data_IF_691667618443
#
_entry.id   IF_691667618443
#
_cell.length_a   1.000
_cell.length_b   1.000
_cell.length_c   1.000
_cell.angle_alpha   90.00
_cell.angle_beta   90.00
_cell.angle_gamma   90.00
#
_symmetry.space_group_name_H-M   'P 1'
#
loop_
_entity.id
_entity.type
_entity.pdbx_description
1 polymer ?
#
# COMPACT_ATOMS: atom_id res chain seq x y z
N UNK A 1 -21.61 42.26 -68.76
CA UNK A 1 -21.31 40.38 -69.08
C UNK A 1 -21.32 40.17 -67.56
N UNK A 2 -22.13 39.43 -66.82
CA UNK A 2 -21.93 38.92 -65.32
C UNK A 2 -21.52 37.84 -65.36
N UNK A 3 -20.21 37.76 -64.79
CA UNK A 3 -19.28 36.48 -64.59
C UNK A 3 -18.80 36.27 -63.42
N UNK A 4 -19.23 35.66 -62.41
CA UNK A 4 -18.97 34.81 -61.65
C UNK A 4 -19.55 34.23 -60.76
N UNK A 5 -19.82 32.96 -60.79
CA UNK A 5 -21.34 32.16 -60.52
C UNK A 5 -20.15 31.22 -59.96
N UNK A 6 -20.06 30.18 -58.44
CA UNK A 6 -19.68 29.18 -58.33
C UNK A 6 -18.41 28.75 -57.84
N UNK A 7 -18.24 28.72 -56.92
CA UNK A 7 -17.60 28.22 -55.52
C UNK A 7 -18.35 27.61 -54.42
N UNK A 8 -18.32 26.49 -54.52
CA UNK A 8 -18.92 25.25 -53.17
C UNK A 8 -19.71 25.70 -52.12
N UNK A 9 -20.87 24.90 -53.09
CA UNK A 9 -21.75 24.21 -52.17
C UNK A 9 -20.92 22.89 -51.60
N UNK A 10 -19.98 23.15 -50.67
CA UNK A 10 -19.54 21.56 -50.01
C UNK A 10 -20.42 20.51 -49.16
N UNK A 11 -21.10 19.98 -49.30
CA UNK A 11 -21.90 18.96 -48.60
C UNK A 11 -21.48 18.96 -46.92
N UNK A 12 -22.17 19.97 -46.09
CA UNK A 12 -21.42 19.63 -44.98
C UNK A 12 -21.62 18.04 -44.33
N UNK A 13 -20.67 17.53 -44.11
CA UNK A 13 -20.55 16.19 -43.37
C UNK A 13 -21.81 16.56 -41.97
N UNK A 14 -22.61 15.87 -42.23
CA UNK A 14 -23.79 16.09 -41.33
C UNK A 14 -23.74 14.73 -40.54
N UNK A 15 -22.49 14.70 -40.09
CA UNK A 15 -22.52 13.31 -39.57
C UNK A 15 -21.57 13.68 -38.63
N UNK A 16 -21.86 14.35 -36.89
CA UNK A 16 -21.23 14.65 -36.21
C UNK A 16 -20.20 13.85 -35.26
N UNK A 17 -18.50 14.20 -35.72
CA UNK A 17 -17.20 13.31 -35.73
C UNK A 17 -17.68 12.98 -34.36
N UNK A 18 -17.59 11.70 -33.66
CA UNK A 18 -17.48 11.24 -32.36
C UNK A 18 -16.90 11.99 -31.84
N UNK A 19 -16.94 12.60 -30.61
CA UNK A 19 -16.21 13.69 -29.43
C UNK A 19 -15.21 12.16 -28.89
N UNK A 20 -15.43 11.28 -29.00
CA UNK A 20 -14.67 10.82 -28.43
C UNK A 20 -14.62 9.20 -29.32
N UNK A 21 -13.47 8.78 -28.72
CA UNK A 21 -12.79 7.69 -30.06
C UNK A 21 -13.70 6.20 -28.69
N UNK A 22 -13.80 5.24 -30.23
CA UNK A 22 -14.47 4.09 -29.60
C UNK A 22 -13.69 2.97 -29.85
N UNK A 23 -13.28 2.24 -28.87
CA UNK A 23 -12.24 0.83 -28.85
C UNK A 23 -12.38 -0.16 -28.33
N UNK A 24 -11.82 -1.21 -28.08
CA UNK A 24 -11.80 -2.75 -27.31
C UNK A 24 -11.27 -3.02 -26.68
N UNK A 25 -11.02 -3.27 -25.49
CA UNK A 25 -9.62 -3.67 -24.62
C UNK A 25 -10.37 -5.12 -23.99
N UNK A 26 -9.92 -6.29 -24.12
CA UNK A 26 -10.35 -7.40 -23.79
C UNK A 26 -11.70 -7.72 -23.80
N UNK A 27 -12.23 -7.60 -25.01
CA UNK A 27 -13.30 -7.66 -25.10
C UNK A 27 -14.67 -6.91 -24.27
N UNK A 28 -14.39 -5.72 -24.08
CA UNK A 28 -15.31 -5.05 -23.61
C UNK A 28 -14.88 -3.58 -24.24
N UNK A 29 -16.04 -2.62 -24.15
CA UNK A 29 -15.76 -1.92 -25.07
C UNK A 29 -15.66 -0.05 -23.87
N UNK A 30 -14.41 0.11 -24.55
CA UNK A 30 -13.81 1.38 -24.69
C UNK A 30 -14.04 2.49 -25.15
N UNK A 31 -14.17 3.56 -24.33
CA UNK A 31 -14.21 4.71 -24.83
C UNK A 31 -13.56 6.00 -24.40
N UNK A 32 -12.47 6.37 -24.84
CA UNK A 32 -11.42 7.65 -25.03
C UNK A 32 -11.86 9.12 -25.13
N UNK A 33 -12.71 9.95 -24.24
CA UNK A 33 -12.67 11.40 -24.24
C UNK A 33 -11.60 12.32 -23.91
N UNK A 34 -9.79 11.44 -23.43
CA UNK A 34 -9.42 12.41 -23.06
C UNK A 34 -8.67 14.04 -23.53
N UNK A 35 -8.86 14.71 -23.26
CA UNK A 35 -8.04 16.13 -23.54
C UNK A 35 -8.67 16.68 -25.32
N UNK A 36 -9.85 16.23 -24.75
CA UNK A 36 -11.05 16.72 -25.90
C UNK A 36 -11.81 18.26 -25.32
N UNK A 37 -11.12 19.14 -24.34
CA UNK A 37 -11.82 20.49 -23.56
C UNK A 37 -13.16 19.95 -23.11
N UNK A 38 -13.44 18.73 -22.69
CA UNK A 38 -14.81 18.52 -22.26
C UNK A 38 -15.05 19.35 -20.51
N UNK A 39 -16.23 19.23 -20.75
CA UNK A 39 -16.76 20.32 -19.08
C UNK A 39 -17.91 19.17 -18.32
N UNK A 40 -18.06 18.27 -19.00
CA UNK A 40 -18.94 16.92 -18.31
C UNK A 40 -18.96 15.91 -19.66
N UNK A 41 -19.26 14.78 -19.22
CA UNK A 41 -19.63 13.65 -20.05
C UNK A 41 -20.43 13.52 -21.39
N UNK A 42 -19.72 13.58 -22.01
CA UNK A 42 -20.71 13.13 -23.33
C UNK A 42 -22.16 12.55 -23.77
N UNK A 43 -23.16 13.47 -23.98
CA UNK A 43 -24.71 12.30 -23.81
C UNK A 43 -24.61 11.66 -24.82
N UNK A 44 -24.33 11.27 -25.65
CA UNK A 44 -23.98 9.99 -26.58
C UNK A 44 -22.72 8.95 -26.74
N UNK A 45 -22.45 8.39 -25.39
CA UNK A 45 -21.31 7.78 -24.88
C UNK A 45 -22.23 6.22 -25.22
N UNK A 46 -22.06 5.39 -25.86
CA UNK A 46 -22.72 4.06 -26.13
C UNK A 46 -23.15 3.42 -24.66
N UNK A 47 -23.90 2.65 -24.87
CA UNK A 47 -25.10 2.33 -23.42
C UNK A 47 -24.15 1.06 -22.78
N UNK A 48 -23.08 0.60 -23.80
CA UNK A 48 -22.07 -0.67 -23.56
C UNK A 48 -20.76 -0.01 -22.91
N UNK A 49 -20.66 1.16 -23.04
CA UNK A 49 -19.55 1.37 -22.36
C UNK A 49 -18.95 0.55 -21.08
N UNK A 50 -17.79 -0.17 -20.87
CA UNK A 50 -16.94 -0.72 -19.79
C UNK A 50 -16.14 0.32 -19.35
N UNK A 51 -15.19 0.80 -19.91
CA UNK A 51 -13.90 1.67 -19.37
C UNK A 51 -14.12 2.94 -20.22
N UNK A 52 -13.93 3.89 -19.55
CA UNK A 52 -14.39 5.69 -19.80
C UNK A 52 -13.35 6.44 -19.09
N UNK A 53 -12.41 6.58 -20.01
CA UNK A 53 -11.21 7.98 -19.85
C UNK A 53 -11.81 9.00 -20.41
N UNK A 54 -12.46 9.86 -19.22
CA UNK A 54 -12.60 11.31 -18.93
C UNK A 54 -10.81 12.36 -18.88
N UNK A 55 -10.24 11.68 -18.72
CA UNK A 55 -9.03 12.48 -18.04
C UNK A 55 -8.32 13.88 -18.76
N UNK A 56 -7.74 14.88 -18.58
CA UNK A 56 -7.00 15.62 -19.20
C UNK A 56 -8.20 16.97 -19.15
N UNK A 57 -9.37 16.67 -18.69
CA UNK A 57 -10.80 17.59 -19.20
C UNK A 57 -10.78 18.27 -18.33
N UNK A 58 -11.25 19.90 -18.52
CA UNK A 58 -11.71 20.77 -17.32
C UNK A 58 -12.83 20.64 -16.61
N UNK A 59 -13.44 19.49 -16.32
CA UNK A 59 -14.62 18.75 -15.79
C UNK A 59 -15.07 20.23 -14.71
N UNK A 60 -14.14 19.96 -13.44
CA UNK A 60 -14.00 21.12 -12.28
C UNK A 60 -15.07 20.10 -10.88
N UNK A 61 -15.91 19.78 -11.64
CA UNK A 61 -16.89 18.55 -10.60
C UNK A 61 -17.50 17.57 -11.35
N UNK A 62 -17.54 16.24 -10.47
CA UNK A 62 -18.30 15.02 -11.20
C UNK A 62 -19.26 14.26 -10.75
N UNK A 63 -20.82 14.51 -11.12
CA UNK A 63 -21.69 13.40 -10.60
C UNK A 63 -21.96 11.75 -10.96
N UNK A 64 -21.62 11.29 -10.60
CA UNK A 64 -22.21 9.88 -10.33
C UNK A 64 -23.43 9.65 -11.67
N UNK A 65 -24.74 10.17 -11.09
CA UNK A 65 -25.90 10.14 -11.81
C UNK A 65 -25.04 11.06 -13.67
N UNK A 66 -24.22 11.84 -13.97
CA UNK A 66 -24.06 11.87 -15.53
C UNK A 66 -23.44 10.67 -15.66
N UNK A 67 -23.04 9.39 -15.55
CA UNK A 67 -22.87 8.02 -15.58
C UNK A 67 -23.86 6.83 -15.60
N UNK A 68 -24.68 7.06 -15.24
CA UNK A 68 -25.65 6.33 -14.38
C UNK A 68 -26.13 5.32 -15.50
N UNK A 69 -26.33 5.84 -16.91
CA UNK A 69 -26.75 4.54 -17.96
C UNK A 69 -25.81 3.77 -18.34
N UNK A 70 -24.73 4.13 -18.32
CA UNK A 70 -23.17 2.93 -18.53
C UNK A 70 -23.67 2.06 -17.66
N UNK A 71 -24.25 1.06 -18.24
CA UNK A 71 -24.78 -0.19 -16.86
C UNK A 71 -23.48 -1.17 -16.86
N UNK A 72 -22.62 -1.14 -18.15
CA UNK A 72 -21.62 -2.35 -18.12
C UNK A 72 -20.34 -1.26 -17.69
N UNK A 73 -20.26 -0.14 -16.89
CA UNK A 73 -19.18 0.42 -16.77
C UNK A 73 -18.54 -0.35 -15.48
N UNK A 74 -17.43 -0.75 -15.80
CA UNK A 74 -16.20 -1.02 -14.93
C UNK A 74 -15.58 -0.27 -14.41
N UNK A 75 -14.46 0.65 -15.45
CA UNK A 75 -13.41 1.47 -15.39
C UNK A 75 -13.90 2.81 -15.30
N UNK A 76 -13.04 3.58 -14.62
CA UNK A 76 -13.78 5.29 -14.68
C UNK A 76 -12.39 5.91 -14.39
N UNK A 77 -12.02 6.84 -15.73
CA UNK A 77 -10.66 7.06 -15.39
C UNK A 77 -10.85 9.17 -15.63
N UNK A 78 -10.36 9.54 -14.38
CA UNK A 78 -10.96 11.55 -14.45
C UNK A 78 -9.64 11.62 -13.18
N UNK A 79 -8.86 11.12 -14.01
CA UNK A 79 -7.33 11.96 -13.98
C UNK A 79 -7.00 12.88 -14.70
N UNK A 80 -6.04 14.08 -13.83
CA UNK A 80 -5.89 14.85 -14.15
C UNK A 80 -7.44 16.24 -14.52
N UNK A 81 -8.53 16.29 -14.20
CA UNK A 81 -9.28 16.81 -14.68
C UNK A 81 -9.79 17.89 -13.71
N UNK A 82 -9.46 18.66 -13.16
CA UNK A 82 -9.28 19.79 -12.23
C UNK A 82 -10.74 19.30 -11.30
N UNK A 83 -10.96 18.38 -10.79
CA UNK A 83 -12.07 18.38 -10.05
C UNK A 83 -11.64 18.68 -8.51
N UNK A 84 -12.67 19.60 -8.20
CA UNK A 84 -12.96 19.97 -6.88
C UNK A 84 -13.68 19.71 -6.08
N UNK A 85 -14.60 18.92 -6.74
CA UNK A 85 -15.64 18.17 -5.93
C UNK A 85 -16.46 16.47 -6.65
N UNK A 86 -16.61 15.71 -5.87
CA UNK A 86 -17.47 14.63 -6.39
C UNK A 86 -18.50 14.28 -5.83
N UNK A 87 -19.60 13.78 -6.62
CA UNK A 87 -20.96 13.66 -6.04
C UNK A 87 -21.40 12.01 -6.32
N UNK A 88 -21.15 11.46 -5.07
CA UNK A 88 -21.66 9.80 -5.12
C UNK A 88 -22.98 10.41 -4.91
N UNK A 89 -23.92 10.66 -5.71
CA UNK A 89 -25.30 10.39 -5.95
C UNK A 89 -25.94 9.08 -6.57
N UNK A 90 -25.34 8.54 -7.63
CA UNK A 90 -25.70 7.52 -7.99
C UNK A 90 -25.32 6.50 -7.76
N UNK A 91 -25.59 4.87 -8.03
CA UNK A 91 -24.89 3.37 -7.86
C UNK A 91 -24.20 2.99 -9.55
N UNK A 92 -23.13 2.93 -9.27
CA UNK A 92 -22.92 2.39 -10.51
C UNK A 92 -22.11 0.74 -9.45
N UNK A 93 -23.13 -0.19 -9.96
CA UNK A 93 -22.94 -1.39 -9.43
C UNK A 93 -22.30 -2.54 -9.53
N UNK A 94 -21.24 -2.08 -10.79
CA UNK A 94 -20.07 -2.80 -11.26
C UNK A 94 -19.04 -1.83 -11.26
N UNK A 95 -18.80 -0.93 -10.90
CA UNK A 95 -17.33 0.10 -10.82
C UNK A 95 -16.84 -0.92 -10.14
N UNK A 96 -15.69 -1.23 -10.54
CA UNK A 96 -14.10 -1.80 -10.15
C UNK A 96 -13.09 -0.65 -9.88
N UNK A 97 -12.80 0.10 -10.88
CA UNK A 97 -11.89 0.92 -11.18
C UNK A 97 -11.99 2.24 -10.56
N UNK A 98 -11.84 3.16 -10.17
CA UNK A 98 -11.77 4.87 -10.37
C UNK A 98 -10.77 5.30 -9.86
N UNK A 99 -10.23 6.21 -11.36
CA UNK A 99 -9.06 7.00 -11.08
C UNK A 99 -9.68 8.13 -10.67
N UNK A 100 -8.65 9.26 -10.09
CA UNK A 100 -9.33 10.52 -9.40
C UNK A 100 -8.30 11.08 -9.32
N UNK A 101 -6.58 10.49 -9.87
CA UNK A 101 -5.28 11.06 -9.65
C UNK A 101 -5.10 12.23 -10.17
N UNK A 102 -4.53 13.59 -9.77
CA UNK A 102 -4.14 14.93 -10.25
C UNK A 102 -5.53 15.43 -9.71
N UNK A 103 -6.20 15.50 -9.25
CA UNK A 103 -7.42 16.78 -9.25
C UNK A 103 -7.28 17.67 -7.77
N UNK A 104 -7.79 18.68 -7.71
CA UNK A 104 -8.16 19.14 -6.45
C UNK A 104 -9.34 19.27 -5.64
N UNK A 105 -9.40 17.69 -5.38
CA UNK A 105 -10.54 17.32 -4.00
C UNK A 105 -9.63 17.64 -2.82
N UNK A 106 -10.75 18.31 -1.73
CA UNK A 106 -9.98 18.66 -0.60
C UNK A 106 -10.77 16.98 0.58
N UNK A 107 -11.90 16.60 -0.33
CA UNK A 107 -12.32 16.32 0.85
C UNK A 107 -12.94 14.59 -0.38
N UNK A 108 -13.13 13.95 0.34
CA UNK A 108 -14.12 12.22 -0.37
C UNK A 108 -15.12 12.66 -0.17
N UNK A 109 -16.58 12.22 -0.95
CA UNK A 109 -18.13 11.62 -0.19
C UNK A 109 -17.90 10.62 0.07
N UNK A 110 -18.98 9.71 0.38
CA UNK A 110 -18.73 8.46 1.08
C UNK A 110 -19.42 7.75 0.13
N UNK A 111 -17.98 6.75 -0.81
CA UNK A 111 -18.32 6.25 -1.83
C UNK A 111 -19.22 4.94 -1.65
N UNK A 112 -18.96 4.18 -0.41
CA UNK A 112 -19.42 2.67 -0.29
C UNK A 112 -20.78 2.19 -0.77
N UNK A 113 -21.89 3.09 -0.46
CA UNK A 113 -23.45 2.83 -0.99
C UNK A 113 -23.28 3.22 -2.50
N UNK A 114 -22.36 4.23 -2.99
CA UNK A 114 -22.73 3.99 -4.76
C UNK A 114 -21.94 3.12 -5.24
N UNK A 115 -20.14 3.03 -4.75
CA UNK A 115 -19.48 2.05 -5.63
C UNK A 115 -19.11 0.60 -4.68
N UNK A 116 -20.11 -0.23 -4.35
CA UNK A 116 -20.69 -1.80 -3.50
C UNK A 116 -19.24 -2.41 -3.71
N UNK A 117 -18.52 -2.81 -5.50
CA UNK A 117 -17.85 -3.86 -5.92
C UNK A 117 -16.63 -2.81 -6.04
N UNK A 118 -15.89 -1.89 -5.67
CA UNK A 118 -14.83 -1.34 -6.15
C UNK A 118 -13.91 -1.38 -5.51
N UNK A 119 -12.79 -1.96 -6.53
CA UNK A 119 -11.58 -3.31 -5.82
C UNK A 119 -10.22 -1.79 -6.08
N UNK A 120 -10.29 -0.71 -7.22
CA UNK A 120 -9.30 0.41 -7.30
C UNK A 120 -9.65 1.65 -6.95
N UNK A 121 -9.05 2.10 -5.83
CA UNK A 121 -9.43 3.72 -5.50
C UNK A 121 -8.12 4.07 -5.66
N UNK A 122 -7.94 5.34 -6.65
CA UNK A 122 -6.71 6.26 -6.77
C UNK A 122 -6.85 7.77 -6.23
N UNK A 123 -6.68 8.41 -5.42
CA UNK A 123 -6.66 9.52 -5.18
C UNK A 123 -5.80 10.20 -5.14
N UNK A 124 -4.41 9.84 -5.59
CA UNK A 124 -3.57 10.56 -5.44
C UNK A 124 -3.14 11.58 -5.94
N UNK A 125 -2.32 12.51 -5.74
CA UNK A 125 -2.23 13.87 -6.16
C UNK A 125 -2.78 15.09 -6.01
N UNK A 126 -4.21 15.10 -4.89
CA UNK A 126 -4.46 15.61 -4.80
C UNK A 126 -4.57 16.77 -3.03
N UNK A 127 -5.37 17.57 -3.18
CA UNK A 127 -5.70 18.22 -1.77
C UNK A 127 -6.22 17.70 -0.54
N UNK A 128 -5.93 16.15 -0.29
CA UNK A 128 -6.70 16.38 0.81
C UNK A 128 -5.88 16.05 2.21
N UNK A 129 -6.42 17.25 3.50
CA UNK A 129 -5.79 17.36 4.35
C UNK A 129 -6.50 16.50 5.63
N UNK A 130 -7.28 15.90 5.49
CA UNK A 130 -7.84 14.80 6.25
C UNK A 130 -8.55 13.65 5.70
N UNK A 131 -8.70 12.61 6.53
CA UNK A 131 -9.74 11.49 6.28
C UNK A 131 -10.46 11.17 7.41
N UNK A 132 -12.27 11.37 6.90
CA UNK A 132 -12.95 11.16 8.23
C UNK A 132 -13.05 9.38 8.62
N UNK A 133 -13.19 9.16 9.23
CA UNK A 133 -13.10 7.21 10.05
C UNK A 133 -14.08 6.72 8.84
N UNK A 134 -14.97 7.11 8.65
CA UNK A 134 -15.94 6.49 7.85
C UNK A 134 -15.80 6.46 6.16
N UNK A 135 -14.63 7.33 5.83
CA UNK A 135 -14.62 7.41 4.65
C UNK A 135 -14.94 6.38 3.36
N UNK A 136 -13.98 4.95 4.34
CA UNK A 136 -14.07 3.58 3.28
C UNK A 136 -14.78 3.04 3.32
N UNK A 137 -16.27 3.25 4.83
CA UNK A 137 -17.26 2.22 4.94
C UNK A 137 -18.43 1.72 3.83
N UNK A 138 -18.08 0.76 4.00
CA UNK A 138 -18.62 -0.15 2.72
C UNK A 138 -17.95 -0.77 1.30
N UNK A 139 -16.38 -0.07 1.13
CA UNK A 139 -15.40 -0.25 0.36
C UNK A 139 -15.20 -1.87 0.92
N UNK A 140 -15.68 -2.82 0.64
CA UNK A 140 -15.66 -4.23 1.79
C UNK A 140 -14.65 -4.85 0.36
N UNK A 141 -14.75 -4.80 -1.02
CA UNK A 141 -13.95 -5.35 -1.89
C UNK A 141 -12.62 -4.97 -2.16
N UNK A 142 -12.45 -2.99 -1.55
CA UNK A 142 -11.17 -2.64 -2.23
C UNK A 142 -9.67 -3.30 -1.74
N UNK A 143 -9.15 -3.55 -2.66
CA UNK A 143 -8.01 -4.23 -2.55
C UNK A 143 -6.47 -3.25 -2.86
N UNK A 144 -6.59 -2.02 -3.52
CA UNK A 144 -6.09 -0.83 -3.78
C UNK A 144 -6.11 0.35 -3.40
N UNK A 145 -5.20 1.16 -2.52
CA UNK A 145 -5.95 2.62 -1.90
C UNK A 145 -4.32 3.48 -2.12
N UNK A 146 -4.78 4.18 -3.06
CA UNK A 146 -3.86 4.98 -3.50
C UNK A 146 -3.66 6.56 -2.82
N UNK A 147 -3.37 6.96 -2.40
CA UNK A 147 -3.29 8.64 -1.35
C UNK A 147 -1.98 9.25 -1.52
N UNK A 148 -1.33 8.60 -2.86
CA UNK A 148 0.11 9.29 -2.46
C UNK A 148 -0.06 11.12 -2.92
N UNK A 149 0.87 12.01 -2.49
CA UNK A 149 1.01 13.49 -2.92
C UNK A 149 -0.34 14.12 -2.47
N UNK A 150 -0.88 13.95 -0.68
CA UNK A 150 -1.64 14.50 -0.73
C UNK A 150 -0.94 15.49 0.67
N UNK A 151 -1.90 15.84 1.55
CA UNK A 151 -1.50 16.49 2.48
C UNK A 151 -2.23 16.08 4.25
N UNK A 152 -1.98 14.65 4.05
CA UNK A 152 -2.54 13.69 5.45
C UNK A 152 -1.23 14.10 6.22
N UNK A 153 -1.66 14.50 7.38
CA UNK A 153 -1.23 14.65 8.88
C UNK A 153 -1.13 13.69 9.74
N UNK A 154 -2.55 13.21 9.63
CA UNK A 154 -2.80 11.82 10.75
C UNK A 154 -3.73 10.91 9.89
N UNK A 155 -4.32 10.11 10.59
CA UNK A 155 -5.22 8.89 9.98
C UNK A 155 -5.99 8.48 11.10
N UNK A 156 -7.64 8.59 10.79
CA UNK A 156 -8.13 7.77 11.94
C UNK A 156 -7.91 6.18 12.24
N UNK A 157 -7.75 5.73 13.40
CA UNK A 157 -7.07 4.23 13.55
C UNK A 157 -8.49 3.38 12.90
N UNK A 158 -8.87 3.68 12.96
CA UNK A 158 -10.70 2.44 11.82
C UNK A 158 -10.68 2.87 10.66
N UNK A 159 -9.53 3.86 10.12
CA UNK A 159 -9.88 3.67 8.29
C UNK A 159 -9.83 2.79 7.67
N UNK A 160 -8.89 1.53 8.31
CA UNK A 160 -8.97 0.57 7.62
C UNK A 160 -9.69 -0.52 7.50
N UNK A 161 -10.33 -0.57 8.22
CA UNK A 161 -11.27 -1.43 9.09
C UNK A 161 -12.55 -2.40 7.66
N UNK A 162 -12.97 -1.58 7.28
CA UNK A 162 -14.19 -1.72 6.23
C UNK A 162 -13.31 -2.59 5.25
N UNK A 163 -11.77 -2.10 4.88
CA UNK A 163 -11.10 -3.09 3.56
C UNK A 163 -10.57 -4.00 4.34
N UNK A 164 -10.92 -5.40 4.69
CA UNK A 164 -10.12 -6.46 4.89
C UNK A 164 -8.95 -7.01 3.76
N UNK A 165 -9.69 -6.90 2.15
CA UNK A 165 -9.25 -7.00 1.19
C UNK A 165 -7.86 -6.38 0.75
N UNK A 166 -7.32 -5.39 1.03
CA UNK A 166 -6.37 -4.37 0.69
C UNK A 166 -5.06 -5.06 0.82
N UNK A 167 -4.79 -5.24 -0.37
CA UNK A 167 -3.18 -5.55 -0.90
C UNK A 167 -2.76 -4.56 -0.78
N UNK A 168 -2.56 -3.39 -1.54
CA UNK A 168 -1.79 -2.43 -2.03
C UNK A 168 -2.50 -1.03 -1.20
N UNK A 169 -1.39 -0.44 0.14
CA UNK A 169 -1.44 0.69 0.42
C UNK A 169 -0.44 1.85 0.12
N UNK A 170 -1.00 3.08 -0.59
CA UNK A 170 0.01 4.17 -0.80
C UNK A 170 -0.19 5.52 -0.02
N UNK A 171 0.65 5.56 1.56
CA UNK A 171 0.54 6.50 2.02
C UNK A 171 1.65 7.55 1.55
N UNK A 172 2.38 7.42 0.86
CA UNK A 172 3.92 8.04 0.65
C UNK A 172 3.52 9.64 -0.37
N UNK A 173 4.47 10.42 0.13
CA UNK A 173 4.63 11.79 -0.19
C UNK A 173 3.10 12.68 0.52
N UNK A 174 3.02 12.28 1.83
CA UNK A 174 2.02 13.07 2.44
C UNK A 174 2.94 13.90 3.36
N UNK A 175 2.75 14.09 4.87
CA UNK A 175 2.98 14.93 5.69
C UNK A 175 2.68 14.14 6.83
N UNK A 176 2.75 13.29 7.04
CA UNK A 176 1.83 12.32 8.31
C UNK A 176 3.56 12.40 9.41
N UNK A 177 2.89 12.45 10.61
CA UNK A 177 4.34 12.52 11.79
C UNK A 177 3.77 11.43 12.80
N UNK A 178 3.06 10.74 12.26
CA UNK A 178 2.54 9.55 13.28
C UNK A 178 1.63 8.37 12.38
N UNK A 179 1.61 7.11 13.09
CA UNK A 179 0.92 6.14 12.32
C UNK A 179 -0.44 5.47 13.46
N UNK A 180 -1.71 5.51 13.16
CA UNK A 180 -2.43 4.99 14.37
C UNK A 180 -1.61 3.20 14.68
N UNK A 181 -1.46 3.09 16.05
CA UNK A 181 -0.98 1.71 16.43
C UNK A 181 -1.30 0.99 15.50
N UNK A 182 -2.86 0.64 15.62
CA UNK A 182 -3.92 -0.49 14.93
C UNK A 182 -4.16 -0.30 13.36
N UNK A 183 -3.33 0.84 12.76
CA UNK A 183 -3.81 0.94 11.65
C UNK A 183 -3.78 -0.12 10.48
N UNK A 184 -2.82 -1.17 10.15
CA UNK A 184 -2.71 -2.24 9.86
C UNK A 184 -3.41 -3.78 10.24
N UNK A 185 -4.28 -3.37 11.45
CA UNK A 185 -4.70 -4.84 11.84
C UNK A 185 -5.97 -5.51 10.85
N UNK A 186 -5.50 -6.59 10.89
CA UNK A 186 -6.43 -7.47 10.37
C UNK A 186 -6.38 -7.43 8.36
N UNK A 187 -5.62 -6.79 8.12
CA UNK A 187 -4.89 -6.84 6.52
C UNK A 187 -4.41 -7.94 6.12
N UNK A 188 -4.84 -8.90 6.71
CA UNK A 188 -3.85 -10.52 5.99
C UNK A 188 -3.32 -10.84 4.83
N UNK A 189 -3.69 -9.31 3.72
CA UNK A 189 -3.58 -9.47 2.18
C UNK A 189 -2.65 -8.31 1.94
N UNK A 190 -2.07 -7.72 2.62
CA UNK A 190 -1.58 -6.67 2.56
C UNK A 190 0.04 -6.69 2.00
N UNK A 191 0.47 -6.94 0.83
CA UNK A 191 1.60 -7.15 0.37
C UNK A 191 2.71 -5.98 0.26
N UNK A 192 2.17 -4.55 -0.24
CA UNK A 192 2.60 -3.61 -0.64
C UNK A 192 2.06 -2.49 0.26
N UNK A 193 3.35 -1.62 0.87
CA UNK A 193 2.96 -0.54 1.57
C UNK A 193 4.07 0.55 1.42
N UNK A 194 3.14 1.62 1.17
CA UNK A 194 4.41 2.81 0.57
C UNK A 194 4.09 3.98 1.63
N UNK A 195 5.39 4.64 2.68
CA UNK A 195 5.05 5.36 3.72
C UNK A 195 6.49 6.13 3.09
N UNK A 196 7.21 6.09 2.02
CA UNK A 196 8.13 7.03 1.97
C UNK A 196 7.73 8.28 1.60
N UNK A 197 8.65 9.19 1.83
CA UNK A 197 8.33 10.90 1.42
C UNK A 197 7.60 11.56 2.66
N UNK A 198 7.10 11.20 3.49
CA UNK A 198 6.38 11.64 5.00
C UNK A 198 7.51 12.39 6.04
N UNK A 199 6.80 12.35 7.46
CA UNK A 199 7.52 13.46 8.20
C UNK A 199 7.31 12.29 9.73
N UNK A 200 7.92 11.11 9.10
CA UNK A 200 7.41 10.25 10.39
C UNK A 200 8.88 10.01 11.05
N UNK A 201 8.79 9.92 12.68
CA UNK A 201 9.77 9.92 13.61
C UNK A 201 10.10 8.66 13.86
N UNK A 202 9.06 7.70 14.02
CA UNK A 202 8.89 5.58 14.68
C UNK A 202 7.87 5.29 13.80
N UNK A 203 7.87 4.02 14.26
CA UNK A 203 6.53 3.25 14.15
C UNK A 203 6.30 2.91 15.38
N UNK A 204 5.18 2.65 15.18
CA UNK A 204 4.58 2.11 17.14
C UNK A 204 4.73 0.60 16.79
N UNK A 205 5.03 0.07 18.17
CA UNK A 205 5.19 -0.84 18.52
C UNK A 205 3.86 -2.40 17.83
N UNK A 206 4.73 -3.11 17.63
CA UNK A 206 3.54 -3.88 16.99
C UNK A 206 2.60 -3.35 15.59
N UNK A 207 3.24 -2.67 15.43
CA UNK A 207 2.29 -2.17 14.10
C UNK A 207 2.44 -2.65 12.83
N UNK A 208 3.14 -3.66 12.58
CA UNK A 208 3.35 -4.93 11.38
C UNK A 208 2.84 -6.22 11.75
N UNK A 209 2.91 -6.60 13.22
CA UNK A 209 2.40 -7.65 14.04
C UNK A 209 2.87 -9.01 13.16
N UNK A 210 1.95 -9.67 12.58
CA UNK A 210 2.65 -11.29 11.98
C UNK A 210 2.25 -11.15 10.18
N UNK A 211 2.45 -9.76 9.90
CA UNK A 211 2.23 -9.48 8.21
C UNK A 211 4.06 -9.64 7.78
N UNK A 212 3.14 -10.11 6.70
CA UNK A 212 3.94 -10.37 5.45
C UNK A 212 3.84 -9.28 4.51
N UNK A 213 5.22 -8.41 4.52
CA UNK A 213 5.23 -7.36 3.74
C UNK A 213 5.99 -7.60 2.40
N UNK A 214 5.84 -8.24 1.65
CA UNK A 214 7.45 -8.17 0.59
C UNK A 214 7.73 -7.01 0.04
N UNK A 215 6.94 -5.55 -0.22
CA UNK A 215 7.40 -4.54 -0.51
C UNK A 215 6.51 -3.74 0.35
N UNK A 216 7.92 -2.97 0.62
CA UNK A 216 7.75 -1.92 1.83
C UNK A 216 8.52 -0.51 1.58
N UNK A 217 8.14 0.49 1.59
CA UNK A 217 9.12 1.91 1.56
C UNK A 217 9.07 3.17 2.20
N UNK A 218 10.63 3.41 3.11
CA UNK A 218 10.15 4.10 4.22
C UNK A 218 11.19 4.86 4.06
N UNK A 219 12.03 5.18 3.15
CA UNK A 219 12.55 6.14 2.76
C UNK A 219 12.88 7.84 3.02
N UNK A 220 12.93 8.78 3.00
CA UNK A 220 12.76 9.94 2.94
C UNK A 220 11.55 10.58 4.25
N UNK A 221 11.55 10.18 5.38
CA UNK A 221 11.21 10.38 6.62
C UNK A 221 12.41 10.86 7.39
N UNK A 222 11.57 11.37 8.96
CA UNK A 222 12.42 12.13 10.10
C UNK A 222 13.03 10.84 11.29
N UNK A 223 13.08 10.02 10.99
CA UNK A 223 13.77 8.95 11.87
C UNK A 223 14.05 8.96 13.21
N UNK A 224 14.03 9.27 14.20
CA UNK A 224 14.48 9.35 15.48
C UNK A 224 14.63 7.84 16.08
N UNK A 225 16.07 8.26 15.91
CA UNK A 225 16.61 6.67 16.55
C UNK A 225 17.25 7.08 18.60
N UNK A 226 16.06 6.94 18.92
CA UNK A 226 16.13 6.95 20.29
C UNK A 226 15.24 5.85 21.28
N UNK A 227 15.09 5.42 22.40
CA UNK A 227 14.17 3.90 22.43
C UNK A 227 12.88 3.53 22.07
N UNK A 228 12.38 4.77 21.54
CA UNK A 228 11.22 4.16 20.59
C UNK A 228 11.24 3.82 19.18
N UNK A 229 12.19 4.13 18.73
CA UNK A 229 12.43 3.21 17.41
C UNK A 229 12.57 2.04 17.71
N UNK A 230 13.16 1.11 18.38
CA UNK A 230 13.86 -0.08 18.92
C UNK A 230 12.97 -1.30 17.86
N UNK A 231 11.57 -1.24 18.29
CA UNK A 231 10.75 -2.41 17.55
C UNK A 231 10.92 -1.98 15.59
N UNK A 232 11.24 -0.85 15.42
CA UNK A 232 11.26 -0.59 13.82
C UNK A 232 12.40 -1.46 13.80
N UNK A 233 13.69 -0.70 14.52
CA UNK A 233 14.62 -1.10 14.08
C UNK A 233 15.19 -2.72 13.73
N UNK A 234 14.74 -3.53 14.52
CA UNK A 234 14.39 -5.36 14.73
C UNK A 234 13.97 -5.32 13.45
N UNK A 235 12.59 -5.13 13.19
CA UNK A 235 11.72 -5.36 11.84
C UNK A 235 12.94 -5.24 10.80
N UNK A 236 13.56 -3.84 10.88
CA UNK A 236 14.43 -3.81 9.43
C UNK A 236 15.27 -4.83 9.35
N UNK A 237 15.69 -5.38 10.73
CA UNK A 237 17.36 -6.26 10.64
C UNK A 237 16.44 -7.76 10.47
N UNK A 238 14.92 -7.97 10.37
CA UNK A 238 14.47 -9.35 10.08
C UNK A 238 13.78 -9.12 8.40
N UNK A 239 13.86 -8.01 8.36
CA UNK A 239 12.88 -7.70 6.70
C UNK A 239 13.73 -6.56 5.83
N UNK A 240 15.16 -6.88 5.94
CA UNK A 240 15.97 -6.44 5.21
C UNK A 240 16.19 -6.63 3.11
N UNK A 241 15.75 -7.57 2.86
CA UNK A 241 15.24 -7.69 1.88
C UNK A 241 13.83 -7.49 1.13
N UNK A 242 13.20 -6.90 1.82
CA UNK A 242 11.31 -6.52 1.88
C UNK A 242 11.30 -5.08 1.31
N UNK A 243 12.25 -3.91 1.96
CA UNK A 243 13.10 -2.81 1.92
C UNK A 243 13.20 -2.11 0.94
N UNK A 244 12.66 -1.01 -0.05
CA UNK A 244 12.93 -0.61 -1.38
C UNK A 244 12.92 0.79 -1.02
N UNK A 245 13.65 1.16 -2.30
CA UNK A 245 13.50 2.78 -2.79
C UNK A 245 12.58 2.81 -4.13
N UNK A 246 11.56 3.79 -3.78
CA UNK A 246 10.93 4.17 -5.09
C UNK A 246 11.92 4.36 -5.90
N UNK A 247 11.06 4.24 -7.34
CA UNK A 247 11.81 4.65 -8.78
C UNK A 247 10.56 5.14 -9.53
N UNK A 248 10.46 5.86 -10.23
CA UNK A 248 9.65 6.44 -11.05
C UNK A 248 9.46 5.55 -12.44
N UNK A 249 8.10 5.59 -12.61
CA UNK A 249 8.28 4.32 -13.89
C UNK A 249 9.17 3.15 -14.01
N UNK A 250 9.25 2.56 -13.01
CA UNK A 250 10.02 1.42 -12.68
C UNK A 250 9.11 0.40 -12.24
N UNK A 251 8.81 -1.32 -12.54
CA UNK A 251 7.85 -2.12 -12.00
C UNK A 251 8.54 -2.69 -11.16
N UNK A 252 7.75 -2.75 -9.56
CA UNK A 252 7.93 -3.35 -8.18
C UNK A 252 9.18 -4.04 -8.34
N UNK A 253 8.77 -5.34 -9.28
CA UNK A 253 9.95 -6.48 -9.25
C UNK A 253 10.84 -6.17 -9.93
N UNK A 254 11.18 -5.45 -10.57
CA UNK A 254 13.01 -5.21 -11.06
C UNK A 254 13.36 -4.07 -9.78
N UNK A 255 12.49 -3.55 -8.74
CA UNK A 255 13.65 -2.26 -8.09
C UNK A 255 14.31 -3.62 -7.26
N UNK A 256 15.53 -2.97 -6.77
CA UNK A 256 16.38 -3.85 -5.78
C UNK A 256 15.80 -3.40 -4.26
N UNK A 257 16.39 -4.39 -3.54
CA UNK A 257 16.10 -3.68 -2.56
C UNK A 257 17.15 -3.44 -2.03
N UNK A 258 16.99 -2.10 -0.55
CA UNK A 258 17.83 -1.34 -0.03
C UNK A 258 17.08 -0.94 1.39
N UNK A 259 17.85 -1.72 2.20
CA UNK A 259 17.10 -1.31 4.05
C UNK A 259 18.50 -0.06 4.06
N UNK A 260 18.93 0.14 3.93
CA UNK A 260 20.24 1.31 4.14
C UNK A 260 19.81 2.80 3.85
N UNK A 261 18.20 2.77 2.78
CA UNK A 261 17.43 3.87 2.70
C UNK A 261 16.83 4.18 3.59
N UNK A 262 16.53 3.58 4.74
CA UNK A 262 16.13 4.05 5.77
C UNK A 262 17.04 4.48 6.88
N UNK A 263 17.33 5.87 7.41
CA UNK A 263 18.06 6.60 7.92
C UNK A 263 17.66 7.49 9.55
N UNK A 264 18.17 7.56 10.39
CA UNK A 264 18.30 8.30 11.40
C UNK A 264 18.68 9.83 11.19
N UNK A 265 17.79 10.69 11.30
CA UNK A 265 18.13 11.85 11.43
C UNK A 265 18.60 12.73 12.53
N UNK A 266 18.82 12.50 13.25
CA UNK A 266 19.45 12.73 14.92
C UNK A 266 20.91 12.26 15.11
N UNK A 267 21.15 11.15 14.17
CA UNK A 267 22.01 10.58 14.30
C UNK A 267 22.96 10.41 12.84
N UNK A 268 23.94 11.21 12.53
CA UNK A 268 24.67 11.03 11.18
C UNK A 268 25.35 9.82 11.49
N UNK A 269 24.88 9.63 9.49
CA UNK A 269 25.63 8.67 9.24
C UNK A 269 24.76 6.98 9.74
N UNK A 270 24.15 6.78 10.80
CA UNK A 270 23.42 6.02 11.46
C UNK A 270 22.22 5.57 10.27
N UNK A 271 22.22 4.49 9.89
CA UNK A 271 21.04 4.00 9.45
C UNK A 271 20.24 3.01 10.54
N UNK A 272 18.50 2.88 10.31
CA UNK A 272 17.69 2.46 11.71
C UNK A 272 18.18 1.01 11.88
N UNK A 273 18.08 0.25 11.21
CA UNK A 273 18.51 -0.89 10.88
C UNK A 273 19.74 -1.42 11.91
N UNK A 274 20.78 -0.71 12.01
CA UNK A 274 22.15 -0.54 12.75
C UNK A 274 21.81 -0.22 14.13
N UNK A 275 20.63 0.80 14.77
CA UNK A 275 20.31 1.18 15.65
C UNK A 275 20.00 0.21 17.19
N UNK A 276 20.92 -0.21 17.98
CA UNK A 276 20.96 -1.26 19.06
C UNK A 276 20.53 -0.86 20.42
N UNK A 277 19.88 0.80 20.58
CA UNK A 277 19.56 1.65 21.89
C UNK A 277 20.57 1.27 22.77
N UNK A 278 21.72 1.86 23.38
CA UNK A 278 22.18 2.16 24.01
C UNK A 278 21.76 2.55 24.90
N UNK A 279 21.75 2.37 26.28
CA UNK A 279 21.16 2.80 27.20
C UNK A 279 19.82 2.94 27.48
N UNK A 280 18.73 2.63 26.81
CA UNK A 280 17.49 2.07 26.51
C UNK A 280 17.19 1.01 27.69
N UNK A 281 16.31 1.15 28.60
CA UNK A 281 15.53 0.33 29.21
C UNK A 281 14.71 -1.24 28.20
N UNK A 282 15.54 -1.67 28.09
CA UNK A 282 14.76 -2.65 27.72
C UNK A 282 13.58 -3.88 28.00
N UNK A 283 12.15 -3.52 28.50
CA UNK A 283 11.99 -4.29 29.72
C UNK A 283 11.38 -5.96 28.51
N UNK A 284 12.29 -6.56 28.88
CA UNK A 284 12.37 -7.94 28.32
C UNK A 284 13.41 -8.78 27.69
N UNK A 285 14.47 -8.65 27.80
CA UNK A 285 15.57 -9.02 26.72
C UNK A 285 16.63 -9.47 28.01
N UNK A 286 16.34 -10.47 28.55
CA UNK A 286 16.80 -11.20 29.54
C UNK A 286 17.36 -12.72 28.95
N UNK A 287 17.19 -12.86 27.47
CA UNK A 287 17.75 -14.40 26.92
C UNK A 287 18.77 -13.84 25.59
N UNK A 288 20.03 -13.00 25.92
CA UNK A 288 21.34 -13.10 25.25
C UNK A 288 21.82 -13.67 26.75
N UNK A 289 21.70 -15.13 25.42
CA UNK A 289 22.96 -16.16 26.28
C UNK A 289 24.39 -15.58 25.46
N UNK A 290 25.04 -15.40 26.09
CA UNK A 290 26.74 -15.21 25.64
C UNK A 290 27.03 -16.88 25.15
N UNK A 291 27.57 -16.39 23.76
CA UNK A 291 28.16 -17.65 23.33
C UNK A 291 29.46 -17.13 23.58
N UNK A 292 29.45 -18.22 24.62
CA UNK A 292 31.05 -18.12 25.15
C UNK A 292 31.83 -18.78 23.73
N UNK A 293 33.02 -17.86 23.69
CA UNK A 293 34.55 -17.61 22.96
C UNK A 293 34.60 -18.81 23.52
N UNK A 294 35.51 -20.09 22.43
CA UNK A 294 36.20 -20.98 22.82
C UNK A 294 37.85 -20.69 22.54
N UNK A 295 38.29 -20.36 24.12
CA UNK A 295 39.83 -20.38 24.13
C UNK A 295 40.10 -22.26 23.32
N UNK A 296 40.89 -22.13 22.49
CA UNK A 296 42.01 -23.02 22.07
C UNK A 296 42.67 -23.40 23.33
N UNK A 297 43.01 -24.10 23.86
CA UNK A 297 43.87 -24.69 24.89
C UNK A 297 44.40 -25.65 24.52
N UNK A 298 46.13 -25.05 24.11
CA UNK A 298 47.18 -25.91 23.81
C UNK A 298 47.34 -27.30 24.95
N UNK A 299 47.50 -28.31 24.25
CA UNK A 299 48.31 -29.38 24.76
C UNK A 299 49.48 -28.78 26.05
N UNK A 300 49.65 -29.90 26.87
CA UNK A 300 50.67 -30.07 27.97
C UNK A 300 50.42 -30.74 29.74
N UNK A 301 50.85 -32.16 28.80
CA UNK A 301 51.90 -33.09 29.89
C UNK A 301 50.78 -33.61 31.06
N UNK A 302 50.79 -34.96 31.33
CA UNK A 302 50.20 -36.00 32.20
C UNK A 302 51.47 -36.06 33.63
N UNK A 303 51.24 -36.20 34.20
CA UNK A 303 52.25 -37.35 34.81
C UNK A 303 51.02 -37.94 36.10
N UNK A 304 51.19 -39.36 35.88
CA UNK A 304 50.44 -40.50 36.47
C UNK A 304 50.68 -40.84 38.08
N UNK A 305 49.76 -40.78 38.81
CA UNK A 305 49.67 -41.59 40.35
C UNK A 305 48.08 -42.03 40.64
N UNK A 306 48.51 -43.52 40.48
CA UNK A 306 47.37 -44.49 41.20
C UNK A 306 46.88 -44.29 42.76
N UNK A 307 45.68 -44.16 43.38
CA UNK A 307 45.24 -45.81 43.82
C UNK A 307 44.36 -45.37 44.71
N UNK A 308 43.18 -46.43 44.38
CA UNK A 308 42.09 -46.95 45.16
C UNK A 308 40.72 -46.81 44.71
N UNK A 309 40.32 -48.27 44.38
CA UNK A 309 38.71 -48.42 43.72
C UNK A 309 38.09 -48.39 44.93
N UNK A 310 36.79 -49.28 44.79
CA UNK A 310 35.54 -48.75 44.65
C UNK A 310 34.46 -49.32 45.61
N UNK A 311 33.40 -48.16 46.08
CA UNK A 311 32.22 -48.61 46.73
C UNK A 311 31.21 -48.60 45.59
N UNK A 312 30.32 -49.31 44.96
CA UNK A 312 29.23 -50.00 44.68
C UNK A 312 28.24 -49.63 46.32
N UNK A 313 26.71 -49.47 45.91
CA UNK A 313 25.71 -49.59 45.11
C UNK A 313 24.58 -49.14 45.48
N UNK A 314 23.07 -49.44 44.97
CA UNK A 314 22.48 -48.62 43.83
C UNK A 314 21.02 -48.52 44.32
N UNK A 315 20.27 -48.03 43.54
CA UNK A 315 18.82 -47.21 42.65
C UNK A 315 17.64 -47.14 43.53
N UNK A 316 16.84 -45.57 43.55
CA UNK A 316 15.94 -46.06 43.66
C UNK A 316 15.09 -44.88 42.03
N UNK A 317 14.80 -46.11 41.51
CA UNK A 317 13.22 -45.88 40.25
C UNK A 317 12.27 -44.79 41.20
N UNK A 318 10.91 -44.20 40.64
CA UNK A 318 10.68 -43.87 39.33
C UNK A 318 10.02 -42.63 39.35
N UNK A 319 9.49 -42.20 38.00
CA UNK A 319 8.46 -42.41 37.54
C UNK A 319 8.04 -41.63 35.63
N UNK A 320 8.49 -42.65 35.17
CA UNK A 320 8.17 -41.85 33.78
C UNK A 320 6.63 -41.08 33.55
N UNK A 321 6.53 -39.89 32.82
CA UNK A 321 5.31 -39.63 31.93
C UNK A 321 5.77 -39.09 30.81
N UNK A 322 5.83 -39.98 29.31
CA UNK A 322 6.09 -39.71 27.95
C UNK A 322 4.45 -39.87 27.41
N UNK A 323 4.27 -38.64 26.80
CA UNK A 323 3.30 -38.77 25.56
C UNK A 323 4.04 -38.14 24.47
N UNK A 324 4.35 -38.75 23.69
CA UNK A 324 5.78 -38.43 22.25
C UNK A 324 4.74 -37.85 20.99
N UNK A 325 5.29 -37.16 20.69
CA UNK A 325 5.27 -36.77 18.74
C UNK A 325 4.66 -37.78 18.43
N UNK A 326 3.45 -37.26 17.34
CA UNK A 326 3.64 -38.34 15.86
C UNK A 326 4.00 -37.22 14.85
N UNK A 327 4.43 -37.58 13.91
CA UNK A 327 5.10 -36.94 12.07
C UNK A 327 4.30 -38.10 11.68
N UNK A 328 3.48 -37.51 10.41
CA UNK A 328 3.17 -38.69 9.39
C UNK A 328 2.82 -37.93 8.00
N UNK A 329 3.72 -37.93 7.25
CA UNK A 329 3.57 -37.07 5.88
C UNK A 329 3.00 -37.97 4.75
N UNK A 330 3.13 -37.23 3.86
CA UNK A 330 2.50 -37.71 1.98
C UNK A 330 1.19 -37.94 1.77
N UNK A 331 0.26 -37.51 0.61
CA UNK A 331 1.49 -36.94 -0.57
C UNK A 331 0.63 -36.87 -1.34
N UNK A 332 1.49 -36.87 -2.58
CA UNK A 332 0.46 -36.25 -4.10
C UNK A 332 -0.76 -36.84 -4.61
N UNK A 333 -0.87 -35.82 -5.16
CA UNK A 333 -1.94 -36.35 -6.68
C UNK A 333 -2.20 -34.65 -7.05
#
# INVERSE_FOLDING_TARGET
MPLLLLLLLLPSPSHPVPICEVGNKDSQVEVNCENKGLKAPPPDLPADTAILHLGENPLGTFSMASVLNLSQLTELFLGKSQLTSLQADAKLPRLEVLNLAHNKLRSLPKLGRALPVLSILDVSFNELTSLPSDTLHGLSRLQELYLRGNQLRTLPPELLVPTPHLKKLSLAENDLQELPPELLKGLEELDTLYLQKNRLRTIPTDFFGMLLLPYAFFHNNSWSCDCGILYFSRWLQDNPSNVYVWEEDVDIKAMTPDVKSVRCVNMNGMYVYNFLGDGCNIPGDRDNLDYDEYEDKDEQEVPIVNTGSPTTRPPRASSKSRIRSFLGAQGCY
#
